data_IF_795701804394
#
_entry.id   IF_795701804394
#
_cell.length_a   1.000
_cell.length_b   1.000
_cell.length_c   1.000
_cell.angle_alpha   90.00
_cell.angle_beta   90.00
_cell.angle_gamma   90.00
#
_symmetry.space_group_name_H-M   'P 1'
#
loop_
_entity.id
_entity.type
_entity.pdbx_description
1 polymer ?
#
# COMPACT_ATOMS: atom_id res chain seq x y z
N UNK A 1 38.59 -15.07 -36.02
CA UNK A 1 38.58 -13.54 -36.03
C UNK A 1 37.71 -13.17 -34.49
N UNK A 2 38.82 -12.40 -34.03
CA UNK A 2 38.39 -12.28 -32.00
C UNK A 2 37.05 -10.66 -32.31
N UNK A 3 35.96 -11.17 -31.62
CA UNK A 3 34.52 -10.30 -30.98
C UNK A 3 35.39 -9.70 -30.28
N UNK A 4 35.80 -8.45 -30.15
CA UNK A 4 35.56 -7.69 -28.77
C UNK A 4 34.80 -7.12 -28.22
N UNK A 5 34.24 -7.60 -27.47
CA UNK A 5 33.37 -7.40 -26.38
C UNK A 5 33.51 -5.97 -25.57
N UNK A 6 32.89 -4.93 -25.99
CA UNK A 6 32.54 -3.56 -25.26
C UNK A 6 31.40 -3.56 -24.28
N UNK A 7 32.50 -3.52 -22.51
CA UNK A 7 31.52 -3.92 -21.07
C UNK A 7 32.01 -2.03 -21.55
N UNK A 8 30.31 -1.71 -22.48
CA UNK A 8 29.79 -0.69 -21.71
C UNK A 8 29.71 -0.57 -20.02
N UNK A 9 30.76 0.28 -19.17
CA UNK A 9 30.78 0.58 -17.90
C UNK A 9 29.51 1.61 -17.88
N UNK A 10 28.46 1.41 -17.91
CA UNK A 10 26.89 1.98 -17.60
C UNK A 10 27.27 2.30 -15.56
N UNK A 11 27.64 3.20 -15.46
CA UNK A 11 27.65 3.54 -13.99
C UNK A 11 26.25 4.01 -13.82
N UNK A 12 25.49 3.15 -13.20
CA UNK A 12 24.59 2.65 -12.47
C UNK A 12 24.41 3.96 -11.32
N UNK A 13 23.87 5.47 -11.64
CA UNK A 13 23.96 6.20 -10.92
C UNK A 13 22.40 6.12 -9.71
N UNK A 14 22.44 4.83 -9.36
CA UNK A 14 21.16 4.55 -8.20
C UNK A 14 20.23 5.71 -8.21
N UNK A 15 19.77 5.96 -8.22
CA UNK A 15 19.12 7.71 -7.89
C UNK A 15 18.28 7.04 -6.31
N UNK A 16 18.64 7.67 -5.44
CA UNK A 16 18.44 7.26 -4.33
C UNK A 16 17.40 8.72 -3.81
N UNK A 17 16.67 8.76 -2.63
CA UNK A 17 16.30 9.74 -1.77
C UNK A 17 17.15 10.61 -1.01
N UNK A 18 17.22 11.89 -1.55
CA UNK A 18 18.20 12.69 -1.31
C UNK A 18 17.68 13.64 -0.49
N UNK A 19 18.49 13.74 0.88
CA UNK A 19 18.26 14.94 1.39
C UNK A 19 19.33 16.23 1.01
N UNK A 20 19.15 17.23 0.61
CA UNK A 20 19.92 18.40 0.10
C UNK A 20 19.91 19.88 1.23
N UNK A 21 20.84 20.13 2.13
CA UNK A 21 21.18 20.81 2.94
C UNK A 21 21.09 22.53 1.87
N UNK A 22 20.12 23.13 2.03
CA UNK A 22 19.97 24.47 1.32
C UNK A 22 20.23 25.69 2.21
N UNK A 23 19.89 25.66 3.68
CA UNK A 23 20.78 26.31 4.63
C UNK A 23 21.49 26.00 5.73
N UNK A 24 21.84 26.41 6.68
CA UNK A 24 23.33 27.51 6.43
C UNK A 24 24.50 26.62 5.30
N UNK A 25 25.23 27.49 4.31
CA UNK A 25 25.76 27.33 3.12
C UNK A 25 27.30 26.48 3.83
N UNK A 26 27.37 26.84 5.60
CA UNK A 26 28.22 26.45 6.24
C UNK A 26 28.12 24.51 6.32
N UNK A 27 26.62 24.25 6.40
CA UNK A 27 26.80 22.88 7.22
C UNK A 27 26.49 21.93 5.11
N UNK A 28 26.25 23.10 4.08
CA UNK A 28 26.11 22.26 2.75
C UNK A 28 27.49 22.06 2.65
N UNK A 29 28.66 22.92 2.88
CA UNK A 29 29.97 22.57 3.00
C UNK A 29 30.40 21.35 3.67
N UNK A 30 29.85 20.92 4.62
CA UNK A 30 29.91 19.41 5.10
C UNK A 30 30.30 18.65 4.12
N UNK A 31 29.36 18.51 3.50
CA UNK A 31 28.63 17.68 2.59
C UNK A 31 28.96 17.96 0.79
N UNK A 32 30.55 18.65 1.00
CA UNK A 32 30.85 19.43 -0.33
C UNK A 32 31.46 17.99 -1.28
N UNK A 33 32.15 17.52 -1.42
CA UNK A 33 32.08 16.24 -2.06
C UNK A 33 30.72 15.70 -2.76
N UNK A 34 29.32 15.82 -2.09
CA UNK A 34 28.05 14.99 -2.37
C UNK A 34 27.24 17.19 -2.93
N UNK A 35 28.02 17.93 -3.10
CA UNK A 35 27.60 19.11 -3.19
C UNK A 35 26.15 19.86 -2.39
N UNK A 36 26.45 19.17 -1.23
CA UNK A 36 25.38 19.57 -0.41
C UNK A 36 23.87 18.45 -0.13
N UNK A 37 24.54 17.58 -0.76
CA UNK A 37 23.67 16.30 -1.08
C UNK A 37 23.99 15.13 0.30
N UNK A 38 22.46 14.85 1.02
CA UNK A 38 23.02 13.71 1.60
C UNK A 38 22.18 12.54 1.48
N UNK A 39 22.57 11.23 1.42
CA UNK A 39 22.63 10.39 0.65
C UNK A 39 21.74 9.12 2.12
N UNK A 40 20.86 8.52 1.85
CA UNK A 40 19.65 7.79 2.40
C UNK A 40 19.11 6.70 1.89
N UNK A 41 18.10 6.19 2.16
CA UNK A 41 17.28 5.17 1.88
C UNK A 41 15.57 5.92 3.06
N UNK A 42 14.38 5.37 1.61
CA UNK A 42 13.36 5.78 1.61
C UNK A 42 12.86 4.49 2.58
N UNK A 43 11.57 5.34 3.13
CA UNK A 43 10.45 3.94 3.85
C UNK A 43 9.52 3.30 2.80
N UNK A 44 9.23 2.09 3.18
CA UNK A 44 8.50 1.58 2.01
C UNK A 44 7.13 1.38 2.98
N UNK A 45 7.11 2.65 2.98
CA UNK A 45 5.62 3.28 3.79
C UNK A 45 5.53 4.85 3.60
N UNK A 46 4.79 5.44 3.73
CA UNK A 46 4.33 6.77 3.87
C UNK A 46 4.53 7.59 2.61
N UNK A 47 4.07 6.84 1.17
CA UNK A 47 4.06 6.72 0.43
C UNK A 47 4.42 9.03 -0.59
N UNK A 48 5.73 9.08 -1.11
CA UNK A 48 6.08 10.38 -1.00
C UNK A 48 5.37 10.41 -2.23
N UNK A 49 4.64 11.72 -2.52
CA UNK A 49 4.52 11.91 -4.10
C UNK A 49 6.06 11.90 -4.71
N UNK A 50 6.06 10.86 -5.69
CA UNK A 50 7.08 11.08 -6.34
C UNK A 50 7.08 11.80 -7.87
N UNK A 51 8.78 12.24 -8.18
CA UNK A 51 8.34 13.89 -8.57
C UNK A 51 8.17 15.37 -7.88
N UNK A 52 7.60 15.40 -6.43
CA UNK A 52 7.97 16.70 -5.89
C UNK A 52 8.98 16.92 -4.75
N UNK A 53 9.29 17.51 -4.42
CA UNK A 53 10.53 18.48 -3.68
C UNK A 53 9.65 18.53 -2.79
N UNK A 54 10.08 18.39 -1.31
CA UNK A 54 9.49 18.77 0.04
C UNK A 54 10.50 19.39 0.82
N UNK A 55 10.46 21.03 0.29
CA UNK A 55 11.56 21.96 1.01
C UNK A 55 10.81 22.38 2.55
N UNK A 56 11.60 22.01 3.33
CA UNK A 56 10.67 22.61 4.81
C UNK A 56 12.22 22.91 5.64
N UNK A 57 11.56 23.21 6.70
CA UNK A 57 13.07 23.37 8.00
C UNK A 57 12.68 22.14 8.63
N UNK A 58 13.82 21.43 9.16
CA UNK A 58 14.56 20.73 9.59
C UNK A 58 14.81 20.89 10.93
N UNK A 59 13.63 20.29 11.69
CA UNK A 59 13.58 20.20 13.24
C UNK A 59 13.97 19.12 14.25
N UNK A 60 14.88 19.73 14.91
CA UNK A 60 15.62 18.33 16.34
C UNK A 60 14.54 19.11 17.34
N UNK A 61 14.29 17.76 18.16
CA UNK A 61 13.52 17.28 18.94
C UNK A 61 14.28 16.80 19.97
N UNK A 62 14.66 17.34 21.56
CA UNK A 62 15.49 15.79 22.31
C UNK A 62 13.93 14.85 22.61
N UNK A 63 14.70 13.34 22.62
CA UNK A 63 13.78 12.58 23.28
C UNK A 63 14.16 12.82 24.73
N UNK A 64 13.01 12.54 25.70
CA UNK A 64 13.10 12.27 27.10
C UNK A 64 13.31 10.74 27.56
N UNK A 65 13.86 10.19 26.97
CA UNK A 65 14.78 8.86 27.48
C UNK A 65 13.39 8.05 26.62
N UNK A 66 12.48 7.93 25.21
CA UNK A 66 11.38 7.02 25.05
C UNK A 66 11.89 6.74 23.60
N UNK A 67 13.28 7.24 23.40
CA UNK A 67 13.08 7.30 21.40
C UNK A 67 12.68 7.37 20.26
N UNK A 68 11.41 8.59 20.97
CA UNK A 68 10.60 8.92 19.97
C UNK A 68 9.13 8.34 19.77
N UNK A 69 9.69 6.67 20.67
CA UNK A 69 8.00 5.91 20.66
C UNK A 69 6.95 6.23 21.47
N UNK A 70 7.14 7.45 22.32
CA UNK A 70 5.82 8.00 22.82
C UNK A 70 5.34 9.47 22.27
N UNK A 71 3.79 9.81 22.29
CA UNK A 71 3.80 10.94 22.01
C UNK A 71 3.97 12.64 22.92
N UNK A 72 4.23 11.64 24.26
CA UNK A 72 4.97 12.78 25.14
C UNK A 72 6.17 12.92 25.11
N UNK A 73 7.19 12.24 24.68
CA UNK A 73 8.24 11.97 24.60
C UNK A 73 9.14 13.05 24.01
N UNK A 74 8.69 14.27 23.10
CA UNK A 74 9.07 14.97 22.60
C UNK A 74 7.78 16.07 22.34
N UNK A 75 8.66 17.45 22.55
CA UNK A 75 7.30 18.34 21.65
C UNK A 75 8.29 19.00 20.54
N UNK A 76 7.40 19.61 18.92
CA UNK A 76 7.94 20.15 18.41
C UNK A 76 8.57 21.55 18.70
N UNK A 77 9.77 21.91 18.49
CA UNK A 77 9.86 23.10 18.80
C UNK A 77 9.30 24.11 17.50
N UNK A 78 9.25 25.35 17.94
CA UNK A 78 8.32 26.43 16.79
C UNK A 78 9.00 26.65 15.73
N UNK A 79 8.20 26.52 14.55
CA UNK A 79 8.98 26.71 13.03
C UNK A 79 8.48 28.13 13.39
N UNK A 80 9.79 29.02 13.31
CA UNK A 80 9.88 30.17 12.97
C UNK A 80 10.16 30.62 11.70
N UNK A 81 9.48 31.09 10.95
CA UNK A 81 9.54 31.26 9.67
C UNK A 81 11.02 32.46 9.73
N UNK A 82 11.91 32.51 8.71
CA UNK A 82 12.62 33.61 8.36
C UNK A 82 12.18 35.22 8.41
N UNK A 83 12.80 35.83 9.46
CA UNK A 83 11.94 37.50 9.71
C UNK A 83 11.94 37.67 8.20
N UNK A 84 10.65 38.14 8.26
CA UNK A 84 9.56 39.31 6.84
C UNK A 84 9.09 38.93 5.87
N UNK A 85 8.62 37.41 6.06
CA UNK A 85 7.45 37.18 5.06
C UNK A 85 6.37 36.23 5.87
N UNK A 86 5.25 36.83 6.17
CA UNK A 86 3.81 36.44 6.09
C UNK A 86 3.51 34.76 5.37
N UNK A 87 4.25 34.79 4.37
CA UNK A 87 3.82 34.21 3.07
C UNK A 87 4.74 33.33 3.34
N UNK A 88 5.73 32.96 3.96
CA UNK A 88 6.61 31.95 3.77
C UNK A 88 6.44 30.76 5.08
N UNK A 89 4.94 31.31 6.02
CA UNK A 89 4.38 30.37 7.37
C UNK A 89 3.84 29.19 6.93
N UNK A 90 3.07 29.32 5.51
CA UNK A 90 2.06 28.60 5.34
C UNK A 90 2.99 27.63 4.44
N UNK A 91 3.66 27.94 3.65
CA UNK A 91 4.83 26.97 2.96
C UNK A 91 5.98 26.44 3.31
N UNK A 92 6.22 26.56 4.42
CA UNK A 92 7.37 26.05 4.87
C UNK A 92 6.69 24.48 5.77
N UNK A 93 7.51 23.45 5.22
CA UNK A 93 7.33 22.24 5.78
C UNK A 93 8.37 21.93 6.88
N UNK A 94 7.53 21.50 7.99
CA UNK A 94 8.21 20.71 9.17
C UNK A 94 8.80 19.60 8.86
N UNK A 95 10.00 19.61 8.90
CA UNK A 95 10.90 17.81 8.46
C UNK A 95 11.88 17.56 9.98
N UNK A 96 11.04 16.48 10.54
CA UNK A 96 11.34 16.36 11.82
C UNK A 96 12.42 15.48 11.80
N UNK A 97 13.88 15.54 12.47
CA UNK A 97 14.94 14.84 12.82
C UNK A 97 14.30 13.51 14.06
N UNK A 98 14.81 12.17 13.81
CA UNK A 98 14.34 11.09 14.58
C UNK A 98 15.66 10.48 15.02
N UNK A 99 15.38 9.87 16.00
CA UNK A 99 16.63 8.57 16.19
C UNK A 99 15.63 7.40 16.06
N UNK A 100 16.61 6.18 15.63
CA UNK A 100 16.43 4.78 15.89
C UNK A 100 16.42 4.83 16.95
N UNK A 101 15.53 3.84 17.55
CA UNK A 101 15.78 3.11 18.78
C UNK A 101 14.27 1.99 19.07
N UNK A 102 13.93 1.30 19.63
CA UNK A 102 13.32 1.00 20.10
C UNK A 102 11.34 0.10 20.19
N UNK A 103 11.33 1.04 19.03
CA UNK A 103 9.96 0.86 18.22
C UNK A 103 10.55 0.92 16.68
N UNK A 104 9.40 0.83 15.83
CA UNK A 104 9.36 0.20 14.56
C UNK A 104 9.23 1.68 14.17
N UNK A 105 10.21 1.67 12.92
CA UNK A 105 9.74 2.93 11.82
C UNK A 105 8.44 3.47 11.79
N UNK A 106 8.02 2.97 11.74
CA UNK A 106 6.03 3.00 11.16
C UNK A 106 5.55 4.03 12.56
N UNK A 107 6.04 3.18 13.68
CA UNK A 107 5.49 3.91 15.32
C UNK A 107 5.95 5.41 15.18
N UNK A 108 7.93 5.71 14.93
CA UNK A 108 7.90 6.99 15.37
C UNK A 108 7.44 7.80 14.30
N UNK A 109 7.28 7.87 12.75
CA UNK A 109 6.97 8.15 11.60
C UNK A 109 5.68 8.76 12.15
N UNK A 110 4.74 8.26 12.05
CA UNK A 110 3.08 8.20 12.89
C UNK A 110 3.12 9.59 13.82
N UNK A 111 4.04 9.17 14.78
CA UNK A 111 3.73 9.73 16.13
C UNK A 111 4.51 11.19 15.82
N UNK A 112 5.31 11.36 14.27
CA UNK A 112 5.67 12.78 14.02
C UNK A 112 4.56 13.31 13.55
N UNK A 113 3.27 12.32 12.90
CA UNK A 113 2.63 13.01 11.57
C UNK A 113 1.52 13.62 12.76
N UNK A 114 1.45 12.36 13.72
CA UNK A 114 0.13 13.18 14.26
C UNK A 114 0.57 14.34 15.11
N UNK A 115 2.13 14.94 15.05
CA UNK A 115 2.41 16.25 15.74
C UNK A 115 2.37 17.00 14.50
N UNK A 116 1.87 16.93 13.17
CA UNK A 116 2.42 18.14 12.30
C UNK A 116 3.56 17.78 11.24
N UNK A 117 4.52 16.70 11.58
CA UNK A 117 5.18 16.91 10.59
C UNK A 117 4.96 16.81 8.83
N UNK A 118 5.51 16.74 8.24
CA UNK A 118 4.97 16.75 6.85
C UNK A 118 6.44 15.77 6.10
N UNK A 119 7.15 15.62 6.79
CA UNK A 119 8.24 14.32 6.86
C UNK A 119 9.21 14.15 7.58
N UNK A 120 9.73 12.95 7.56
CA UNK A 120 10.55 12.74 8.77
C UNK A 120 11.99 11.71 8.33
N UNK A 121 12.79 12.38 8.82
CA UNK A 121 14.48 12.35 8.98
C UNK A 121 15.00 11.66 10.24
N UNK A 122 15.04 10.07 9.60
CA UNK A 122 15.32 9.28 10.76
C UNK A 122 16.99 9.06 11.31
N UNK A 123 17.23 9.12 11.77
CA UNK A 123 18.99 8.83 12.01
C UNK A 123 19.20 7.58 12.69
N UNK A 124 20.24 7.05 12.34
CA UNK A 124 20.49 5.22 12.43
C UNK A 124 21.14 4.96 14.07
N UNK A 125 20.79 4.14 14.55
CA UNK A 125 20.61 4.12 16.10
C UNK A 125 22.46 4.71 16.19
N UNK A 126 22.79 5.04 17.53
CA UNK A 126 24.01 5.48 17.86
C UNK A 126 24.99 4.46 17.86
N UNK A 127 24.72 3.55 18.49
CA UNK A 127 25.88 2.09 18.24
C UNK A 127 25.88 1.47 16.97
N UNK A 128 25.34 2.16 15.72
CA UNK A 128 25.69 1.30 14.36
C UNK A 128 27.12 2.49 13.79
N UNK A 129 27.76 1.53 13.10
CA UNK A 129 29.07 1.92 12.40
C UNK A 129 29.08 1.73 10.67
N UNK A 130 27.30 1.81 10.67
CA UNK A 130 27.08 1.72 8.73
C UNK A 130 27.79 3.45 8.45
N UNK A 131 28.01 2.69 7.70
CA UNK A 131 27.85 4.16 6.43
C UNK A 131 27.10 4.35 5.50
N UNK A 132 26.99 5.67 5.08
CA UNK A 132 25.91 5.85 3.94
C UNK A 132 25.24 4.80 2.98
N UNK A 133 26.36 4.11 2.40
CA UNK A 133 25.84 2.83 1.83
C UNK A 133 25.76 1.92 2.09
N UNK A 134 25.73 1.68 3.38
CA UNK A 134 25.21 0.63 4.18
C UNK A 134 23.86 0.44 4.30
N UNK A 135 23.64 2.32 4.38
CA UNK A 135 21.99 2.59 5.00
C UNK A 135 21.12 2.49 3.83
N UNK A 136 21.95 2.73 2.76
CA UNK A 136 20.98 2.75 1.59
C UNK A 136 20.39 0.96 1.15
N UNK A 137 21.20 0.10 1.35
CA UNK A 137 21.08 -1.00 1.39
C UNK A 137 20.30 -1.48 2.26
N UNK A 138 19.86 -0.65 3.12
CA UNK A 138 19.33 -1.06 4.69
C UNK A 138 17.47 -0.59 4.12
N UNK A 139 16.51 -1.27 4.59
CA UNK A 139 15.37 -1.66 4.45
C UNK A 139 14.55 -0.83 5.50
N UNK A 140 13.30 0.10 5.48
CA UNK A 140 13.14 0.99 6.10
C UNK A 140 11.38 -0.07 6.24
N UNK A 141 11.25 -0.96 6.72
CA UNK A 141 10.08 -2.08 6.39
C UNK A 141 8.91 -1.42 7.20
N UNK A 142 7.83 -1.76 6.70
CA UNK A 142 6.55 -1.87 7.32
C UNK A 142 6.38 -2.49 8.56
N UNK A 143 5.54 -2.59 9.20
CA UNK A 143 5.99 -3.47 10.67
C UNK A 143 3.57 -3.80 10.58
N UNK A 144 3.51 -3.44 9.47
CA UNK A 144 1.86 -3.80 9.27
C UNK A 144 0.45 -2.84 9.75
N UNK A 145 1.33 -1.62 9.79
CA UNK A 145 0.59 0.02 10.02
C UNK A 145 0.96 0.83 9.47
N UNK A 146 1.50 0.62 8.50
CA UNK A 146 2.41 1.52 7.71
C UNK A 146 1.50 2.41 6.64
N UNK A 147 0.28 1.76 6.10
CA UNK A 147 -0.57 2.15 5.47
C UNK A 147 -1.54 3.02 6.01
N UNK A 148 -1.43 3.48 7.55
CA UNK A 148 -1.49 4.35 8.35
C UNK A 148 -0.75 5.96 8.50
N UNK A 149 0.67 5.67 7.62
CA UNK A 149 1.69 7.00 7.73
C UNK A 149 1.42 7.71 6.28
N UNK A 150 1.09 8.77 6.06
CA UNK A 150 0.97 9.44 4.58
C UNK A 150 2.03 10.63 4.19
N UNK A 151 2.64 10.97 5.92
CA UNK A 151 4.12 11.87 5.56
C UNK A 151 4.74 10.84 4.78
N UNK A 152 6.37 11.49 4.32
CA UNK A 152 7.75 10.95 3.50
C UNK A 152 7.99 10.35 4.77
N UNK A 153 9.36 9.36 4.64
CA UNK A 153 10.59 9.35 5.28
C UNK A 153 11.56 8.44 5.12
N UNK A 154 13.07 9.20 5.65
CA UNK A 154 14.48 8.49 5.27
C UNK A 154 15.11 8.49 6.28
N UNK A 155 15.83 7.62 5.99
CA UNK A 155 17.02 6.71 7.17
C UNK A 155 18.20 7.63 6.50
N UNK A 156 19.20 8.00 7.28
CA UNK A 156 20.48 8.63 7.11
C UNK A 156 21.30 7.66 7.99
N UNK A 157 22.28 7.83 7.95
CA UNK A 157 23.47 7.11 8.93
C UNK A 157 24.05 8.11 9.66
N UNK A 158 24.23 7.10 10.75
CA UNK A 158 24.81 7.83 12.16
C UNK A 158 25.72 9.32 12.06
N UNK A 159 26.67 9.27 11.23
CA UNK A 159 27.57 10.28 10.81
C UNK A 159 27.01 11.22 10.25
N UNK A 160 26.24 11.08 9.01
CA UNK A 160 25.48 12.84 8.55
C UNK A 160 24.74 12.74 9.26
N UNK A 161 23.36 12.25 9.84
CA UNK A 161 22.68 12.45 10.78
C UNK A 161 23.00 13.42 11.77
N UNK A 162 24.36 12.61 12.41
CA UNK A 162 25.01 13.73 13.33
C UNK A 162 24.91 15.41 12.88
N UNK A 163 25.75 15.51 12.10
CA UNK A 163 26.17 16.60 11.44
C UNK A 163 24.79 17.72 11.38
N UNK A 164 23.49 16.97 10.89
CA UNK A 164 22.10 17.75 11.12
C UNK A 164 21.57 17.95 12.05
N UNK A 165 21.71 16.78 13.10
CA UNK A 165 21.31 17.59 14.19
C UNK A 165 21.74 18.68 15.21
N UNK A 166 23.34 18.33 14.93
CA UNK A 166 24.08 19.13 15.71
C UNK A 166 23.91 21.04 15.01
N UNK A 167 23.77 21.11 13.32
CA UNK A 167 23.23 22.16 13.20
C UNK A 167 21.77 22.59 13.21
N UNK A 168 20.80 21.43 13.13
CA UNK A 168 19.28 22.25 13.85
C UNK A 168 19.67 22.41 15.35
N UNK A 169 20.59 22.48 16.17
CA UNK A 169 20.55 22.74 17.62
C UNK A 169 21.04 24.02 17.71
N UNK A 170 22.14 24.31 17.10
CA UNK A 170 22.53 25.82 16.73
C UNK A 170 21.63 26.95 15.70
N UNK A 171 20.93 26.26 15.14
CA UNK A 171 19.57 27.74 14.14
C UNK A 171 19.34 26.53 13.47
N UNK A 172 18.65 27.83 12.67
CA UNK A 172 17.18 27.24 11.36
C UNK A 172 18.14 26.66 10.40
N UNK A 173 17.97 25.29 10.25
CA UNK A 173 18.29 24.49 8.92
C UNK A 173 17.10 24.13 8.19
N UNK A 174 17.19 24.86 6.45
CA UNK A 174 16.35 24.56 5.66
C UNK A 174 17.57 23.04 4.77
N UNK A 175 16.15 22.45 4.43
CA UNK A 175 16.68 21.06 3.85
C UNK A 175 15.62 21.53 2.23
N UNK A 176 15.87 20.37 1.32
CA UNK A 176 15.08 19.93 0.37
C UNK A 176 14.91 18.19 0.22
N UNK A 177 14.08 17.63 0.42
CA UNK A 177 13.69 16.63 -0.09
C UNK A 177 13.30 15.78 -1.25
N UNK A 178 13.96 15.20 -1.74
CA UNK A 178 14.00 14.34 -3.38
C UNK A 178 13.65 13.10 -3.20
N UNK A 179 12.85 12.53 -3.73
CA UNK A 179 12.19 10.97 -4.08
C UNK A 179 12.50 10.78 -6.08
N UNK A 180 13.78 11.23 -6.29
CA UNK A 180 13.38 11.56 -8.06
C UNK A 180 13.95 10.55 -8.22
N UNK A 181 12.91 9.78 -9.55
CA UNK A 181 13.02 8.61 -10.15
C UNK A 181 14.01 8.91 -10.91
N UNK A 182 15.10 7.83 -11.38
CA UNK A 182 16.47 8.01 -12.06
C UNK A 182 15.42 8.12 -13.72
N UNK A 183 15.84 8.98 -14.94
CA UNK A 183 14.81 9.21 -15.76
C UNK A 183 15.50 8.81 -17.25
N UNK A 184 14.53 7.71 -17.78
CA UNK A 184 15.04 7.28 -18.84
C UNK A 184 13.86 7.97 -20.27
N UNK A 185 14.08 7.23 -21.47
CA UNK A 185 13.33 7.47 -22.90
C UNK A 185 12.44 6.48 -22.51
N UNK A 186 13.32 5.50 -22.06
CA UNK A 186 12.20 3.90 -21.43
C UNK A 186 12.49 3.71 -19.93
N UNK A 187 10.92 3.32 -19.60
CA UNK A 187 11.36 2.63 -18.47
C UNK A 187 11.39 1.62 -18.16
N UNK A 188 12.47 1.47 -17.36
CA UNK A 188 12.85 -0.37 -16.88
C UNK A 188 11.94 -0.41 -15.43
N UNK A 189 10.82 -1.08 -15.18
CA UNK A 189 9.95 -1.59 -14.94
C UNK A 189 10.41 -3.43 -14.21
N UNK A 190 11.48 -3.34 -13.09
CA UNK A 190 11.99 -5.05 -12.39
C UNK A 190 10.88 -4.48 -11.24
N UNK A 191 10.52 -6.27 -11.40
CA UNK A 191 9.08 -6.44 -10.30
C UNK A 191 9.60 -7.96 -9.71
N UNK A 192 9.69 -8.32 -8.62
CA UNK A 192 10.24 -9.20 -7.94
C UNK A 192 8.83 -10.06 -7.29
N UNK A 193 8.46 -10.96 -7.57
CA UNK A 193 7.10 -11.76 -7.18
C UNK A 193 7.11 -13.24 -7.78
N UNK A 194 6.10 -13.83 -6.80
CA UNK A 194 5.91 -15.18 -7.30
C UNK A 194 4.49 -15.23 -7.83
N UNK A 195 4.18 -16.18 -8.92
CA UNK A 195 2.96 -16.74 -9.50
C UNK A 195 2.24 -17.22 -8.22
N UNK A 196 2.31 -17.59 -7.33
CA UNK A 196 1.85 -18.06 -5.87
C UNK A 196 0.99 -17.30 -5.71
N UNK A 197 1.94 -15.63 -5.10
CA UNK A 197 1.65 -14.70 -4.37
C UNK A 197 0.07 -14.02 -5.01
N UNK A 198 -1.18 -13.75 -4.20
CA UNK A 198 -2.15 -13.49 -4.61
C UNK A 198 -2.45 -11.65 -4.89
N UNK A 199 -1.24 -11.32 -3.97
CA UNK A 199 -1.23 -10.03 -4.26
C UNK A 199 0.02 -9.46 -5.31
N UNK A 200 0.55 -10.45 -5.69
CA UNK A 200 1.51 -9.75 -7.42
C UNK A 200 0.63 -10.28 -8.13
N UNK A 201 -0.37 -11.27 -8.08
CA UNK A 201 -1.32 -11.50 -9.27
C UNK A 201 -2.08 -10.37 -9.82
N UNK A 202 -2.89 -10.10 -8.61
CA UNK A 202 -3.89 -8.89 -8.13
C UNK A 202 -3.19 -7.47 -8.89
N UNK A 203 -1.85 -7.51 -8.50
CA UNK A 203 -1.56 -6.14 -9.25
C UNK A 203 -0.96 -6.01 -10.47
N UNK A 204 -0.71 -7.30 -11.05
CA UNK A 204 -0.75 -7.48 -12.45
C UNK A 204 -2.29 -7.19 -13.41
N UNK A 205 -2.47 -7.68 -12.97
CA UNK A 205 -4.04 -8.49 -13.44
C UNK A 205 -4.80 -6.84 -13.68
N UNK A 206 -4.38 -5.54 -12.37
CA UNK A 206 -4.79 -4.41 -12.31
C UNK A 206 -4.40 -3.35 -13.45
N UNK A 207 -2.97 -4.23 -13.36
CA UNK A 207 -1.77 -2.93 -14.19
C UNK A 207 -1.98 -3.26 -15.51
N UNK A 208 -2.20 -3.98 -16.24
CA UNK A 208 -3.19 -4.95 -16.92
C UNK A 208 -3.25 -3.34 -18.04
N UNK A 209 -3.94 -3.09 -18.40
CA UNK A 209 -3.85 -1.48 -18.65
C UNK A 209 -3.59 -0.94 -18.77
N UNK A 210 -2.61 -0.16 -17.74
CA UNK A 210 -1.52 0.74 -17.88
C UNK A 210 -0.26 -0.13 -18.63
N UNK A 211 0.16 -1.13 -18.86
CA UNK A 211 1.60 -1.81 -18.83
C UNK A 211 0.93 -1.70 -20.17
N UNK A 212 -0.10 -1.83 -21.01
CA UNK A 212 -0.76 -2.23 -22.67
C UNK A 212 -0.48 -0.84 -22.97
N UNK A 213 -0.93 0.20 -22.83
CA UNK A 213 -1.30 1.54 -23.09
C UNK A 213 0.38 2.22 -23.29
N UNK A 214 1.46 1.76 -22.25
CA UNK A 214 2.38 1.80 -21.98
C UNK A 214 3.52 1.50 -23.54
N UNK A 215 2.55 0.69 -23.87
CA UNK A 215 3.79 -0.34 -24.78
C UNK A 215 4.98 -0.77 -24.71
N UNK A 216 5.58 -0.16 -25.91
CA UNK A 216 7.26 -0.21 -26.05
C UNK A 216 7.81 1.19 -25.64
N UNK A 217 7.34 1.57 -24.42
CA UNK A 217 7.59 3.11 -23.48
C UNK A 217 7.90 2.15 -22.04
N UNK A 218 7.59 1.06 -21.95
CA UNK A 218 8.03 0.45 -20.60
C UNK A 218 8.59 -0.74 -21.20
N UNK A 219 9.46 -1.06 -20.49
CA UNK A 219 10.91 -2.54 -20.07
C UNK A 219 10.22 -2.87 -18.71
N UNK A 220 9.37 -4.02 -19.44
CA UNK A 220 8.65 -4.49 -17.90
C UNK A 220 10.02 -5.78 -18.02
N UNK A 221 10.19 -6.85 -16.79
CA UNK A 221 11.32 -7.48 -16.09
C UNK A 221 10.82 -8.15 -15.09
N UNK A 222 10.01 -9.17 -14.94
CA UNK A 222 9.62 -9.93 -13.73
C UNK A 222 10.82 -10.95 -13.84
N UNK A 223 10.69 -11.32 -12.42
CA UNK A 223 11.66 -11.91 -11.42
C UNK A 223 10.91 -12.62 -10.41
N UNK A 224 11.45 -13.94 -10.60
CA UNK A 224 10.55 -14.65 -9.61
C UNK A 224 11.15 -15.37 -8.19
N UNK A 225 10.56 -15.20 -7.35
CA UNK A 225 11.04 -15.49 -5.80
C UNK A 225 11.18 -17.12 -6.04
N UNK A 226 12.43 -17.70 -6.56
CA UNK A 226 12.92 -18.77 -6.32
C UNK A 226 14.37 -18.67 -5.17
N UNK A 227 13.87 -19.98 -4.52
CA UNK A 227 15.15 -20.06 -3.59
C UNK A 227 15.54 -21.84 -3.46
N UNK A 228 16.99 -22.36 -2.95
CA UNK A 228 16.99 -23.34 -2.57
C UNK A 228 17.12 -23.44 -1.08
N UNK A 229 16.73 -25.32 -1.15
CA UNK A 229 16.73 -25.91 0.14
C UNK A 229 17.82 -27.23 -0.08
N UNK A 230 18.45 -27.42 1.04
CA UNK A 230 19.62 -28.16 1.36
C UNK A 230 18.65 -29.74 1.51
N UNK A 231 19.50 -30.81 1.09
CA UNK A 231 18.66 -32.08 1.14
C UNK A 231 17.97 -32.60 2.02
N UNK A 232 16.51 -33.37 1.67
CA UNK A 232 16.15 -33.67 3.33
C UNK A 232 14.82 -32.78 3.86
N UNK A 233 15.10 -31.21 3.38
CA UNK A 233 13.84 -30.40 3.59
C UNK A 233 12.40 -30.89 2.46
N UNK A 234 11.62 -30.23 3.13
CA UNK A 234 10.33 -30.53 2.63
C UNK A 234 10.66 -30.29 0.91
N UNK A 235 10.41 -31.65 0.49
CA UNK A 235 10.08 -32.01 -1.45
C UNK A 235 8.90 -30.93 -1.94
N UNK A 236 8.15 -31.08 -1.02
CA UNK A 236 6.71 -30.54 -1.99
C UNK A 236 6.63 -29.21 -2.13
N UNK A 237 8.18 -27.92 -1.67
CA UNK A 237 8.64 -27.01 -2.18
C UNK A 237 9.00 -26.58 -3.53
N UNK A 238 9.75 -28.22 -3.63
CA UNK A 238 10.93 -27.97 -4.79
C UNK A 238 10.99 -28.45 -6.08
N UNK A 239 11.17 -28.25 -6.96
CA UNK A 239 11.57 -29.12 -7.96
C UNK A 239 12.88 -29.35 -8.34
N UNK A 240 13.83 -31.16 -8.66
CA UNK A 240 14.75 -31.13 -8.81
C UNK A 240 14.78 -30.72 -10.59
N UNK A 241 16.09 -30.04 -10.90
CA UNK A 241 16.81 -29.64 -12.08
C UNK A 241 18.03 -29.86 -12.29
N UNK A 242 18.44 -31.22 -12.80
CA UNK A 242 20.06 -31.45 -12.33
C UNK A 242 20.09 -32.13 -10.94
N UNK A 243 21.54 -31.36 -10.69
CA UNK A 243 21.81 -31.57 -9.35
C UNK A 243 21.14 -30.47 -8.73
N UNK A 244 20.60 -29.84 -8.89
CA UNK A 244 20.02 -28.50 -8.37
C UNK A 244 18.69 -28.63 -7.56
N UNK A 245 18.35 -27.89 -6.70
CA UNK A 245 17.41 -27.94 -6.20
C UNK A 245 16.55 -26.69 -6.33
N UNK A 246 15.26 -26.57 -6.70
CA UNK A 246 14.84 -25.06 -7.12
C UNK A 246 12.94 -24.85 -6.59
N UNK A 247 13.42 -23.94 -5.73
CA UNK A 247 11.74 -23.83 -4.86
C UNK A 247 10.99 -22.40 -4.78
N UNK A 248 9.64 -22.72 -4.00
CA UNK A 248 9.45 -21.55 -4.56
C UNK A 248 8.00 -21.56 -3.09
N UNK A 249 7.56 -20.88 -2.47
CA UNK A 249 7.02 -20.56 -1.10
C UNK A 249 5.32 -21.03 -1.77
N UNK A 250 4.68 -22.48 -0.93
CA UNK A 250 3.37 -22.31 -0.76
C UNK A 250 2.90 -20.83 -0.93
N UNK A 251 1.38 -21.13 -1.72
CA UNK A 251 0.68 -20.03 -1.45
C UNK A 251 -0.25 -20.35 0.37
N UNK A 252 -0.49 -19.51 0.61
CA UNK A 252 -1.10 -19.08 2.33
C UNK A 252 -2.34 -20.13 2.45
N UNK A 253 -2.83 -20.22 1.14
CA UNK A 253 -4.56 -20.42 1.35
C UNK A 253 -4.69 -22.01 0.59
N UNK A 254 -3.28 -22.88 0.51
CA UNK A 254 -3.34 -23.95 0.64
C UNK A 254 -4.37 -25.63 -0.88
N UNK A 255 -3.27 -25.84 -1.57
CA UNK A 255 -3.37 -27.50 -2.30
C UNK A 255 -2.56 -26.77 -3.29
N UNK A 256 -2.29 -25.36 -3.77
CA UNK A 256 -0.76 -25.39 -4.62
C UNK A 256 0.23 -25.84 -3.96
N UNK A 257 0.93 -26.65 -4.72
CA UNK A 257 2.60 -26.88 -3.58
C UNK A 257 3.46 -26.25 -4.37
N UNK A 258 4.34 -25.86 -3.72
CA UNK A 258 5.84 -24.91 -4.24
C UNK A 258 6.27 -25.03 -5.67
N UNK A 259 6.05 -26.78 -5.55
CA UNK A 259 6.79 -27.32 -7.21
C UNK A 259 5.56 -26.52 -8.29
N UNK A 260 4.39 -26.80 -8.11
CA UNK A 260 3.35 -26.05 -8.80
C UNK A 260 3.57 -24.69 -9.50
N UNK A 261 4.01 -23.98 -8.28
CA UNK A 261 4.75 -22.34 -8.68
C UNK A 261 5.61 -22.68 -8.97
N UNK A 262 6.89 -23.15 -9.06
CA UNK A 262 7.91 -22.72 -9.69
C UNK A 262 7.88 -23.71 -11.09
N UNK A 263 6.78 -24.18 -11.68
CA UNK A 263 6.58 -24.29 -12.94
C UNK A 263 5.80 -23.28 -14.01
N UNK A 264 4.85 -22.80 -12.73
CA UNK A 264 3.86 -21.71 -13.35
C UNK A 264 5.15 -20.87 -13.83
N UNK A 265 6.03 -20.24 -12.72
CA UNK A 265 7.18 -19.11 -12.69
C UNK A 265 7.77 -19.37 -14.21
N UNK A 266 8.18 -20.54 -14.34
CA UNK A 266 9.36 -20.76 -15.62
C UNK A 266 8.43 -20.81 -16.40
N UNK A 267 7.39 -20.81 -16.77
CA UNK A 267 6.22 -21.25 -18.01
C UNK A 267 5.62 -19.56 -18.12
N UNK A 268 5.98 -18.68 -17.23
CA UNK A 268 5.80 -17.29 -17.44
C UNK A 268 6.82 -16.70 -18.17
N UNK A 269 7.89 -16.95 -17.19
CA UNK A 269 9.19 -16.54 -17.74
C UNK A 269 9.39 -16.79 -19.11
N UNK A 270 9.03 -17.80 -19.77
CA UNK A 270 8.67 -18.58 -21.31
C UNK A 270 8.21 -18.22 -21.98
N UNK A 271 6.88 -17.36 -21.43
CA UNK A 271 5.82 -16.76 -22.69
C UNK A 271 6.62 -15.51 -22.32
N UNK A 272 6.69 -14.44 -21.02
CA UNK A 272 7.61 -13.55 -21.85
C UNK A 272 8.77 -13.47 -23.09
N UNK A 273 9.94 -14.39 -22.90
CA UNK A 273 10.93 -14.70 -23.55
C UNK A 273 10.52 -15.26 -24.88
N UNK A 274 9.56 -16.02 -25.30
CA UNK A 274 8.59 -16.41 -26.56
C UNK A 274 8.01 -15.11 -27.22
N UNK A 275 7.37 -14.46 -26.44
CA UNK A 275 6.36 -13.29 -26.67
C UNK A 275 6.62 -11.97 -27.42
N UNK A 276 7.40 -11.80 -26.48
CA UNK A 276 8.23 -10.05 -26.24
C UNK A 276 8.98 -9.94 -27.64
N UNK A 277 8.72 -8.83 -28.25
CA UNK A 277 9.46 -7.80 -29.05
C UNK A 277 9.91 -6.91 -29.04
N UNK A 278 10.97 -6.29 -29.56
CA UNK A 278 11.32 -5.23 -29.79
C UNK A 278 11.24 -4.71 -31.02
N UNK A 279 10.79 -3.55 -31.16
CA UNK A 279 10.70 -2.79 -32.16
C UNK A 279 12.35 -2.14 -32.80
N UNK A 280 12.74 -2.06 -31.43
CA UNK A 280 14.45 -1.06 -31.87
C UNK A 280 15.33 -1.79 -31.06
N UNK A 281 16.65 -1.80 -31.72
CA UNK A 281 17.78 -1.97 -31.19
C UNK A 281 18.04 -1.81 -29.62
N UNK A 282 17.97 -0.44 -29.37
CA UNK A 282 17.82 0.48 -28.43
C UNK A 282 16.66 0.48 -27.34
N UNK A 283 15.41 -0.19 -28.46
CA UNK A 283 13.78 0.04 -27.12
C UNK A 283 13.50 -1.10 -26.48
N UNK A 284 12.59 -0.91 -25.99
CA UNK A 284 12.16 -1.54 -24.79
C UNK A 284 11.28 -2.76 -25.41
N UNK A 285 11.84 -4.04 -25.22
CA UNK A 285 11.14 -5.12 -25.10
C UNK A 285 9.50 -5.09 -24.73
N UNK A 286 8.30 -5.60 -25.59
CA UNK A 286 6.79 -5.54 -25.26
C UNK A 286 6.27 -6.83 -25.75
N UNK A 287 5.68 -7.44 -24.37
CA UNK A 287 4.69 -8.33 -25.01
C UNK A 287 3.30 -7.96 -24.28
N UNK A 288 2.39 -7.65 -25.41
CA UNK A 288 0.95 -7.70 -25.19
C UNK A 288 0.29 -9.47 -24.75
N UNK A 289 0.58 -10.31 -25.18
CA UNK A 289 0.31 -11.46 -24.70
C UNK A 289 0.58 -11.91 -23.45
N UNK A 290 2.02 -11.52 -22.51
CA UNK A 290 1.99 -11.74 -21.55
C UNK A 290 1.34 -11.15 -20.56
N UNK A 291 1.22 -9.84 -20.58
CA UNK A 291 0.19 -9.26 -19.82
C UNK A 291 -1.47 -9.08 -19.65
N UNK A 292 -1.89 -9.51 -21.35
CA UNK A 292 -2.91 -10.61 -21.44
C UNK A 292 -2.98 -11.71 -20.26
N UNK A 293 -1.96 -12.82 -20.15
CA UNK A 293 -1.74 -14.17 -20.01
C UNK A 293 -2.04 -13.86 -18.25
N UNK A 294 -1.29 -13.12 -18.09
CA UNK A 294 -0.77 -13.63 -16.44
C UNK A 294 -2.35 -12.55 -16.04
N UNK A 295 -2.72 -11.86 -16.64
CA UNK A 295 -3.94 -10.86 -15.86
C UNK A 295 -5.24 -12.42 -16.06
N UNK A 296 -5.07 -13.15 -17.28
CA UNK A 296 -6.39 -14.02 -17.51
C UNK A 296 -6.41 -15.94 -16.33
N UNK A 297 -4.52 -15.78 -16.84
CA UNK A 297 -4.77 -16.42 -15.00
C UNK A 297 -5.14 -16.68 -14.14
N UNK A 298 -4.86 -15.29 -13.53
CA UNK A 298 -4.90 -14.42 -12.31
C UNK A 298 -6.50 -15.16 -12.18
N UNK A 299 -7.31 -14.39 -12.92
CA UNK A 299 -9.07 -14.56 -13.06
C UNK A 299 -9.81 -15.81 -13.33
N UNK A 300 -8.70 -16.98 -14.11
CA UNK A 300 -9.07 -17.92 -14.47
C UNK A 300 -8.94 -19.16 -13.51
N UNK A 301 -7.60 -19.18 -13.37
CA UNK A 301 -6.68 -20.02 -12.57
C UNK A 301 -6.70 -20.01 -10.99
N UNK A 302 -7.82 -20.54 -10.34
CA UNK A 302 -8.04 -20.29 -9.20
C UNK A 302 -6.74 -21.24 -8.12
N UNK A 303 -6.57 -20.82 -6.86
CA UNK A 303 -5.73 -21.51 -6.01
C UNK A 303 -6.17 -22.77 -5.50
N UNK A 304 -7.69 -22.42 -5.00
CA UNK A 304 -8.53 -23.31 -4.38
C UNK A 304 -9.53 -23.84 -5.44
N UNK A 305 -9.62 -24.14 -6.92
CA UNK A 305 -10.52 -24.61 -7.88
C UNK A 305 -10.76 -26.41 -7.65
N UNK A 306 -11.71 -26.29 -7.70
CA UNK A 306 -11.95 -28.15 -7.41
C UNK A 306 -12.14 -28.44 -8.79
N UNK A 307 -12.58 -27.73 -9.66
CA UNK A 307 -12.42 -27.97 -11.24
C UNK A 307 -10.88 -27.81 -11.77
N UNK A 308 -10.27 -29.26 -11.95
CA UNK A 308 -8.60 -29.57 -12.47
C UNK A 308 -8.83 -27.94 -13.67
N UNK A 309 -9.57 -27.71 -14.23
CA UNK A 309 -9.05 -27.39 -15.83
C UNK A 309 -9.00 -25.68 -15.27
N UNK A 310 -9.58 -25.20 -13.95
CA UNK A 310 -9.43 -24.11 -13.54
C UNK A 310 -8.94 -23.88 -12.62
N UNK A 311 -8.13 -25.03 -11.76
CA UNK A 311 -7.42 -24.82 -10.46
C UNK A 311 -5.90 -24.34 -11.31
N UNK A 312 -5.20 -23.58 -10.22
CA UNK A 312 -3.83 -23.50 -11.02
C UNK A 312 -3.01 -24.14 -10.73
N UNK A 313 -2.00 -24.44 -12.03
CA UNK A 313 -1.34 -25.01 -12.71
C UNK A 313 -1.10 -25.47 -13.81
N UNK A 314 -0.20 -26.25 -14.76
CA UNK A 314 -0.36 -26.49 -16.23
C UNK A 314 -1.58 -26.42 -17.12
N UNK A 315 -2.75 -26.73 -16.69
CA UNK A 315 -3.87 -27.25 -17.43
C UNK A 315 -4.76 -26.63 -17.64
N UNK A 316 -4.92 -25.21 -16.51
CA UNK A 316 -5.20 -24.17 -16.43
C UNK A 316 -4.54 -23.11 -17.38
N UNK A 317 -3.21 -23.22 -17.40
CA UNK A 317 -2.11 -22.50 -18.10
C UNK A 317 -2.17 -22.72 -19.50
N UNK A 318 -2.30 -24.10 -19.75
CA UNK A 318 -2.36 -24.42 -21.07
C UNK A 318 -3.74 -23.90 -21.68
N UNK A 319 -4.94 -23.54 -21.22
CA UNK A 319 -6.09 -23.70 -21.40
C UNK A 319 -6.35 -22.42 -22.14
N UNK A 320 -5.72 -21.29 -20.63
CA UNK A 320 -5.48 -19.60 -21.05
C UNK A 320 -4.64 -19.14 -22.25
N UNK A 321 -3.55 -19.68 -22.75
CA UNK A 321 -2.23 -20.15 -23.77
C UNK A 321 -3.24 -20.58 -24.80
N UNK A 322 -3.99 -21.37 -24.92
CA UNK A 322 -4.81 -21.36 -26.26
C UNK A 322 -5.96 -20.61 -26.51
N UNK A 323 -6.40 -20.15 -25.88
CA UNK A 323 -7.46 -18.65 -25.59
C UNK A 323 -7.00 -17.48 -26.46
N UNK A 324 -5.90 -17.26 -25.96
CA UNK A 324 -4.58 -16.37 -26.55
C UNK A 324 -4.03 -16.33 -27.08
N UNK A 325 -4.25 -17.40 -28.30
CA UNK A 325 -3.43 -17.59 -29.29
C UNK A 325 -1.54 -17.85 -28.58
N UNK A 326 -1.31 -18.10 -27.60
CA UNK A 326 -0.05 -18.35 -27.34
C UNK A 326 0.41 -20.03 -27.80
N UNK A 327 1.46 -20.35 -28.52
CA UNK A 327 1.80 -20.99 -29.27
C UNK A 327 2.30 -21.92 -27.97
N UNK A 328 1.80 -23.22 -27.36
CA UNK A 328 2.10 -23.84 -26.35
C UNK A 328 3.28 -24.34 -26.85
N UNK A 329 3.44 -25.27 -27.69
CA UNK A 329 4.93 -26.07 -28.11
C UNK A 329 6.26 -24.97 -28.09
N UNK A 330 6.16 -23.74 -28.40
CA UNK A 330 6.82 -22.86 -28.79
C UNK A 330 7.07 -22.31 -26.71
N UNK A 331 6.39 -22.39 -26.23
CA UNK A 331 6.62 -22.03 -24.76
C UNK A 331 7.28 -23.69 -24.13
N UNK A 332 6.85 -24.96 -24.01
CA UNK A 332 7.06 -26.15 -23.69
C UNK A 332 8.54 -26.18 -24.05
N UNK A 333 8.76 -25.52 -25.74
CA UNK A 333 10.65 -26.01 -26.07
C UNK A 333 11.25 -24.74 -25.30
N UNK A 334 10.54 -23.81 -24.92
CA UNK A 334 11.50 -22.79 -24.04
C UNK A 334 11.45 -23.64 -22.89
N UNK A 335 10.61 -24.14 -21.94
CA UNK A 335 10.70 -24.75 -20.32
C UNK A 335 12.13 -25.78 -20.96
N UNK A 336 11.76 -26.66 -21.71
CA UNK A 336 12.79 -27.77 -21.81
C UNK A 336 14.61 -27.43 -21.75
N UNK A 337 14.22 -26.59 -22.51
CA UNK A 337 15.54 -26.04 -23.18
C UNK A 337 16.36 -25.24 -22.30
N UNK A 338 15.39 -24.17 -21.61
CA UNK A 338 16.00 -23.19 -20.87
C UNK A 338 15.76 -22.72 -19.09
N UNK A 339 14.72 -23.66 -18.97
CA UNK A 339 14.27 -24.07 -17.52
C UNK A 339 15.58 -23.97 -16.74
N UNK A 340 16.89 -24.56 -16.58
CA UNK A 340 18.05 -24.82 -15.15
C UNK A 340 18.50 -23.25 -15.67
N UNK A 341 18.95 -22.85 -16.72
CA UNK A 341 19.58 -21.29 -16.93
C UNK A 341 18.42 -20.21 -16.27
N UNK A 342 17.21 -20.17 -16.43
CA UNK A 342 15.99 -19.42 -15.98
C UNK A 342 16.08 -19.18 -14.94
N UNK A 343 16.09 -20.71 -13.93
CA UNK A 343 15.99 -20.81 -12.35
C UNK A 343 17.51 -20.39 -12.13
N UNK A 344 18.33 -20.67 -12.33
CA UNK A 344 19.60 -20.10 -11.77
C UNK A 344 20.23 -18.61 -11.87
N UNK A 345 19.34 -17.57 -13.25
CA UNK A 345 19.37 -16.43 -13.31
C UNK A 345 18.26 -15.66 -11.64
N UNK A 346 17.09 -16.56 -11.43
CA UNK A 346 16.61 -16.40 -10.54
C UNK A 346 16.70 -16.11 -9.29
N UNK A 347 17.96 -17.24 -8.79
CA UNK A 347 18.66 -16.90 -7.72
C UNK A 347 19.57 -16.50 -7.75
N UNK A 348 19.87 -15.86 -8.44
CA UNK A 348 20.87 -14.51 -8.18
C UNK A 348 20.19 -13.45 -8.40
N UNK A 349 19.00 -13.37 -8.88
CA UNK A 349 17.78 -11.88 -8.56
C UNK A 349 17.78 -11.73 -7.56
N UNK A 350 18.39 -10.86 -6.61
CA UNK A 350 18.16 -10.52 -5.27
C UNK A 350 17.30 -9.38 -5.01
N UNK A 351 16.44 -9.26 -4.68
CA UNK A 351 15.22 -8.66 -4.18
C UNK A 351 14.45 -8.82 -3.14
N UNK A 352 13.86 -7.98 -2.43
CA UNK A 352 12.56 -8.08 -1.66
C UNK A 352 11.19 -8.83 -2.02
N UNK A 353 10.30 -9.82 -1.64
CA UNK A 353 9.51 -10.13 -2.23
C UNK A 353 8.32 -8.79 -2.61
N UNK A 354 8.04 -8.85 -3.76
CA UNK A 354 6.94 -7.87 -4.16
C UNK A 354 7.71 -6.66 -4.16
N UNK A 355 9.34 -6.69 -4.45
CA UNK A 355 9.95 -5.39 -4.85
C UNK A 355 9.50 -5.27 -5.88
N UNK A 356 9.76 -3.85 -6.17
CA UNK A 356 9.33 -2.93 -7.53
C UNK A 356 10.85 -2.24 -7.65
N UNK A 357 10.98 -1.80 -8.92
CA UNK A 357 12.19 -1.02 -9.10
C UNK A 357 11.82 -0.29 -10.19
N UNK A 358 12.08 0.80 -10.27
CA UNK A 358 11.80 1.71 -11.33
C UNK A 358 13.04 2.39 -12.22
N UNK A 359 13.81 2.19 -13.30
CA UNK A 359 15.25 1.80 -13.52
C UNK A 359 16.32 2.11 -12.36
N UNK A 360 16.34 0.83 -11.42
CA UNK A 360 17.13 0.72 -10.52
C UNK A 360 16.93 1.06 -9.20
N UNK A 361 15.47 2.43 -8.77
CA UNK A 361 15.28 3.66 -8.32
C UNK A 361 14.11 2.01 -7.60
N UNK A 362 14.07 1.64 -6.30
CA UNK A 362 12.94 0.94 -5.48
C UNK A 362 12.09 1.98 -5.17
N UNK A 363 10.89 1.76 -5.68
CA UNK A 363 9.43 1.82 -5.26
C UNK A 363 9.16 1.57 -4.19
N UNK A 364 8.83 2.14 -3.67
CA UNK A 364 8.32 1.87 -2.05
C UNK A 364 6.74 2.38 -1.33
N UNK A 365 5.99 2.62 -2.32
CA UNK A 365 4.41 2.39 -2.11
C UNK A 365 3.72 1.59 -2.16
N UNK A 366 2.60 1.76 -2.62
CA UNK A 366 1.80 0.45 -2.59
C UNK A 366 1.49 0.44 -3.67
N UNK A 367 1.29 -1.32 -4.12
CA UNK A 367 1.19 -2.00 -5.63
C UNK A 367 -0.16 -2.12 -6.13
N UNK A 368 -0.72 -0.13 -6.26
CA UNK A 368 -1.52 -0.49 -6.59
C UNK A 368 -1.35 0.74 -8.46
N UNK A 369 -2.80 0.40 -9.20
CA UNK A 369 -2.39 1.24 -10.08
C UNK A 369 -1.81 2.11 -10.60
N UNK A 370 -2.60 3.39 -9.71
CA UNK A 370 -2.18 4.26 -9.64
C UNK A 370 -1.34 5.16 -9.40
N UNK A 371 -0.59 4.87 -8.32
CA UNK A 371 0.47 5.07 -7.57
C UNK A 371 1.92 4.50 -8.42
N UNK A 372 1.49 3.15 -8.97
CA UNK A 372 3.16 2.52 -9.92
C UNK A 372 2.79 3.70 -11.14
N UNK A 373 1.36 3.86 -11.86
CA UNK A 373 1.61 4.55 -13.01
C UNK A 373 2.09 5.81 -12.80
N UNK A 374 2.01 6.66 -12.12
CA UNK A 374 2.36 8.09 -11.59
C UNK A 374 3.52 7.87 -11.06
N UNK A 375 4.42 6.62 -10.61
CA UNK A 375 6.09 6.70 -10.72
C UNK A 375 6.52 6.39 -12.22
N UNK A 376 5.73 5.09 -12.50
CA UNK A 376 6.42 4.87 -13.87
C UNK A 376 6.56 6.17 -14.48
N UNK A 377 5.28 7.16 -14.76
CA UNK A 377 5.32 8.29 -15.79
C UNK A 377 6.29 9.55 -15.53
N UNK A 378 6.80 9.40 -13.75
CA UNK A 378 7.48 10.47 -13.10
C UNK A 378 9.50 9.98 -13.52
N UNK A 379 9.39 8.78 -14.12
CA UNK A 379 10.72 7.34 -14.81
C UNK A 379 10.96 8.27 -16.12
N UNK A 380 10.08 8.96 -16.69
CA UNK A 380 10.26 9.28 -18.29
C UNK A 380 11.23 10.74 -18.23
N UNK A 381 11.95 10.78 -19.08
CA UNK A 381 12.63 12.02 -19.68
C UNK A 381 11.41 13.07 -20.30
N UNK A 382 11.04 12.28 -20.63
CA UNK A 382 9.67 12.87 -21.30
C UNK A 382 8.16 12.14 -21.42
N UNK A 383 7.20 12.47 -20.57
CA UNK A 383 6.00 11.42 -20.17
C UNK A 383 5.25 11.20 -21.63
N UNK A 384 5.17 9.80 -22.32
CA UNK A 384 4.20 10.18 -23.23
C UNK A 384 2.53 10.23 -22.82
N UNK A 385 2.11 10.61 -23.81
CA UNK A 385 0.58 10.71 -23.70
C UNK A 385 0.06 10.68 -23.34
N UNK A 386 0.18 8.88 -23.25
CA UNK A 386 -0.63 7.86 -22.72
C UNK A 386 -0.75 8.10 -20.86
N UNK A 387 0.19 8.79 -20.82
CA UNK A 387 0.76 8.86 -19.07
C UNK A 387 -0.33 9.69 -18.66
N UNK A 388 -0.89 11.24 -19.05
CA UNK A 388 -1.54 11.95 -18.90
C UNK A 388 -3.02 11.66 -19.07
N UNK A 389 -3.47 10.69 -19.99
CA UNK A 389 -4.76 10.61 -20.30
C UNK A 389 -4.89 9.17 -19.34
N UNK A 390 -4.38 8.58 -18.71
CA UNK A 390 -4.57 7.52 -17.78
C UNK A 390 -5.02 7.76 -16.50
N UNK A 391 -3.90 8.80 -16.20
CA UNK A 391 -3.62 9.47 -15.02
C UNK A 391 -5.04 10.61 -14.21
N UNK A 392 -5.69 10.74 -15.52
CA UNK A 392 -7.14 11.36 -15.01
C UNK A 392 -8.55 10.17 -15.32
N UNK A 393 -8.19 9.39 -15.78
CA UNK A 393 -9.35 8.02 -15.76
C UNK A 393 -9.15 7.36 -14.71
N UNK A 394 -8.04 7.36 -13.54
CA UNK A 394 -8.03 6.36 -12.90
C UNK A 394 -8.50 7.18 -11.41
N UNK A 395 -8.40 8.60 -11.41
CA UNK A 395 -8.79 9.69 -10.71
C UNK A 395 -10.34 9.51 -10.75
N UNK A 396 -11.09 9.52 -11.78
CA UNK A 396 -12.48 9.75 -11.65
C UNK A 396 -12.87 8.29 -11.53
N UNK A 397 -12.29 6.62 -11.46
CA UNK A 397 -12.72 5.26 -10.56
C UNK A 397 -12.53 5.23 -9.09
N UNK A 398 -11.93 5.84 -8.40
CA UNK A 398 -11.72 5.81 -7.15
C UNK A 398 -12.50 6.39 -6.46
N UNK A 399 -13.53 7.57 -6.61
CA UNK A 399 -14.70 8.37 -6.05
C UNK A 399 -16.18 8.25 -6.37
N UNK A 400 -17.14 8.11 -5.61
CA UNK A 400 -18.76 8.04 -5.51
C UNK A 400 -18.76 9.33 -6.19
N UNK A 401 -19.46 9.92 -7.08
CA UNK A 401 -19.87 11.07 -7.44
C UNK A 401 -21.10 11.85 -6.26
N UNK A 402 -20.59 13.25 -6.06
CA UNK A 402 -21.05 13.76 -5.19
C UNK A 402 -22.72 13.87 -5.14
N UNK A 403 -23.08 13.55 -6.64
CA UNK A 403 -24.49 13.82 -6.70
C UNK A 403 -24.89 11.98 -5.77
N UNK A 404 -24.52 10.91 -6.39
CA UNK A 404 -24.51 9.70 -5.69
C UNK A 404 -24.70 9.40 -4.12
N UNK A 405 -23.90 10.00 -3.76
CA UNK A 405 -23.66 10.00 -2.24
C UNK A 405 -25.06 10.27 -1.44
N UNK A 406 -25.21 12.14 -1.85
CA UNK A 406 -26.31 13.02 -1.59
C UNK A 406 -27.69 11.94 -1.79
N UNK A 407 -28.14 11.51 -2.96
CA UNK A 407 -29.01 10.89 -2.90
C UNK A 407 -29.10 9.11 -2.17
N UNK A 408 -27.96 8.44 -2.20
CA UNK A 408 -27.64 7.44 -0.92
C UNK A 408 -27.83 8.01 0.45
N UNK A 409 -27.67 8.91 0.90
CA UNK A 409 -28.30 10.13 2.38
C UNK A 409 -29.27 10.45 2.90
N UNK A 410 -29.67 10.59 1.25
CA UNK A 410 -31.43 11.35 1.73
C UNK A 410 -32.64 10.28 0.90
N UNK A 411 -32.09 8.25 0.88
CA UNK A 411 -32.63 7.70 1.05
C UNK A 411 -32.61 6.92 2.35
N UNK A 412 -31.62 6.76 2.69
CA UNK A 412 -30.92 6.17 4.41
C UNK A 412 -32.42 6.78 5.16
N UNK A 413 -31.96 8.66 5.24
CA UNK A 413 -33.09 9.68 5.99
C UNK A 413 -34.43 9.26 5.74
N UNK A 414 -34.81 8.97 4.68
CA UNK A 414 -36.29 8.90 3.80
C UNK A 414 -36.83 7.66 4.83
N UNK A 415 -35.90 6.27 4.92
CA UNK A 415 -36.26 5.66 5.74
C UNK A 415 -36.36 4.90 6.75
N UNK A 416 -35.48 6.32 7.97
CA UNK A 416 -35.39 6.27 9.16
C UNK A 416 -36.34 6.94 9.91
N UNK A 417 -36.69 7.93 8.90
CA UNK A 417 -37.91 9.03 9.05
C UNK A 417 -39.65 8.19 8.99
N UNK A 418 -39.39 7.19 8.05
CA UNK A 418 -40.60 6.32 7.40
C UNK A 418 -40.90 5.29 8.98
N UNK A 419 -39.38 4.35 9.39
CA UNK A 419 -39.52 3.78 10.45
C UNK A 419 -40.07 4.37 11.85
N UNK A 420 -39.63 5.41 12.07
CA UNK A 420 -40.18 6.61 13.09
C UNK A 420 -41.37 6.72 13.04
N UNK A 421 -41.72 7.39 11.83
CA UNK A 421 -43.13 7.90 11.70
C UNK A 421 -44.42 6.27 12.02
N UNK A 422 -43.90 5.08 11.57
CA UNK A 422 -44.61 3.52 12.07
C UNK A 422 -44.22 3.37 12.87
N UNK A 423 -43.30 3.40 14.21
CA UNK A 423 -42.53 3.52 15.31
C UNK A 423 -43.94 4.32 16.21
N UNK A 424 -44.00 5.48 15.81
CA UNK A 424 -44.51 6.73 16.79
C UNK A 424 -46.06 5.80 16.78
N UNK A 425 -46.23 6.21 15.51
CA UNK A 425 -47.95 5.22 15.06
C UNK A 425 -48.53 4.12 15.71
N UNK A 426 -47.35 3.28 15.65
CA UNK A 426 -47.71 2.25 16.48
C UNK A 426 -47.85 1.98 17.68
N UNK A 427 -47.04 3.37 18.68
CA UNK A 427 -47.24 3.20 19.78
C UNK A 427 -48.35 4.18 20.67
N UNK A 428 -48.62 5.44 19.40
CA UNK A 428 -49.57 6.34 20.10
C UNK A 428 -50.98 5.16 19.99
N UNK A 429 -51.19 4.70 18.99
CA UNK A 429 -52.35 3.22 18.82
C UNK A 429 -52.27 2.66 19.83
N UNK A 430 -50.59 2.35 20.68
CA UNK A 430 -51.02 1.24 21.64
C UNK A 430 -51.58 1.71 23.03
N UNK A 431 -50.79 2.96 22.88
CA UNK A 431 -50.57 3.48 24.45
C UNK A 431 -52.65 3.86 24.58
N UNK A 432 -53.21 4.22 23.57
CA UNK A 432 -54.53 4.49 23.36
C UNK A 432 -55.64 3.62 23.95
N UNK A 433 -55.08 2.29 23.53
CA UNK A 433 -55.69 1.10 24.14
C UNK A 433 -55.88 1.01 25.45
N UNK A 434 -54.57 0.84 26.06
CA UNK A 434 -54.18 0.48 27.71
C UNK A 434 -54.92 1.72 28.13
N UNK A 435 -54.99 3.30 27.57
CA UNK A 435 -55.29 4.04 29.00
C UNK A 435 -57.49 4.27 28.62
N UNK A 436 -57.14 3.47 27.33
CA UNK A 436 -59.27 3.22 27.24
C UNK A 436 -59.94 2.32 28.28
N UNK A 437 -58.41 1.26 28.57
CA UNK A 437 -58.97 0.39 29.50
C UNK A 437 -59.01 0.96 30.58
N UNK A 438 -57.65 1.17 31.03
CA UNK A 438 -57.96 1.85 32.64
C UNK A 438 -58.75 2.75 32.47
N UNK A 439 -58.89 4.00 31.65
CA UNK A 439 -60.27 4.59 32.03
C UNK A 439 -61.57 4.53 32.20
N UNK A 440 -61.71 2.93 31.50
CA UNK A 440 -62.66 1.49 31.89
C UNK A 440 -62.67 1.50 33.07
N UNK A 441 -61.76 0.91 33.71
CA UNK A 441 -61.58 0.53 34.87
C UNK A 441 -62.01 0.93 36.15
N UNK A 442 -61.65 2.78 36.06
CA UNK A 442 -61.98 3.71 36.97
C UNK A 442 -63.61 4.42 36.88
N UNK A 443 -63.84 4.32 35.51
CA UNK A 443 -65.56 4.55 35.62
C UNK A 443 -66.16 3.78 36.31
N UNK A 444 -65.94 2.39 35.83
CA UNK A 444 -66.72 1.18 36.67
C UNK A 444 -67.03 1.07 37.98
N UNK A 445 -65.14 1.11 38.63
CA UNK A 445 -65.10 1.59 39.86
C UNK A 445 -65.69 2.43 40.57
N UNK A 446 -65.68 3.54 39.91
CA UNK A 446 -66.54 5.06 40.90
C UNK A 446 -68.18 4.54 40.28
N UNK A 447 -68.91 4.26 39.31
CA UNK A 447 -69.96 3.78 39.19
C UNK A 447 -70.67 2.73 40.31
N UNK A 448 -69.72 1.73 40.86
CA UNK A 448 -69.76 1.02 41.74
C UNK A 448 -70.12 1.42 42.81
N UNK A 449 -69.00 2.50 43.52
CA UNK A 449 -69.16 3.53 44.85
C UNK A 449 -70.96 4.21 44.59
N UNK A 450 -71.41 4.81 43.56
CA UNK A 450 -72.51 5.66 43.69
C UNK A 450 -73.69 4.69 43.66
N UNK A 451 -73.51 3.18 43.20
CA UNK A 451 -74.79 2.75 43.09
C UNK A 451 -75.36 2.44 44.85
N UNK A 452 -73.52 2.10 45.90
CA UNK A 452 -73.94 2.03 47.28
C UNK A 452 -74.30 2.95 48.10
N UNK A 453 -74.33 3.69 47.77
CA UNK A 453 -74.92 5.31 47.89
C UNK A 453 -76.25 5.39 48.32
N UNK A 454 -77.20 5.11 47.11
CA UNK A 454 -78.21 5.20 46.88
C UNK A 454 -79.50 3.99 47.44
N UNK A 455 -79.26 2.98 47.97
CA UNK A 455 -79.54 1.88 48.65
C UNK A 455 -79.82 2.48 50.35
N UNK A 456 -79.15 3.38 51.13
CA UNK A 456 -79.19 4.01 52.70
C UNK A 456 -79.92 4.33 52.87
N UNK A 457 -81.00 4.86 51.82
CA UNK A 457 -82.66 6.06 52.04
C UNK A 457 -84.02 5.32 52.16
N UNK A 458 -83.95 4.06 52.29
CA UNK A 458 -85.45 3.39 52.79
C UNK A 458 -85.50 2.69 53.62
N UNK A 459 -85.73 2.95 54.79
CA UNK A 459 -86.12 1.91 56.09
C UNK A 459 -87.92 2.88 56.27
N UNK A 460 -88.92 2.36 56.20
CA UNK A 460 -90.13 2.82 57.00
C UNK A 460 -90.57 2.09 58.32
N UNK A 461 -90.90 2.74 59.19
CA UNK A 461 -90.98 2.78 60.71
C UNK A 461 -92.20 1.45 61.24
N UNK A 462 -90.92 0.56 62.12
CA UNK A 462 -91.84 -0.32 63.23
C UNK A 462 -93.23 -0.47 62.91
N UNK A 463 -93.69 -1.84 63.29
CA UNK A 463 -94.86 -2.59 64.37
C UNK A 463 -94.51 -3.23 64.97
N UNK A 464 -94.89 -3.42 65.93
CA UNK A 464 -95.18 -4.09 67.23
C UNK A 464 -95.89 -4.99 67.12
N UNK A 465 -96.08 -6.23 67.46
CA UNK A 465 -96.93 -6.66 68.80
C UNK A 465 -96.19 -8.03 68.83
N UNK A 466 -95.62 -8.39 70.04
CA UNK A 466 -96.59 -9.41 71.25
C UNK A 466 -97.25 -9.99 70.73
N UNK A 467 -97.62 -11.55 71.10
CA UNK A 467 -96.76 -12.42 72.62
C UNK A 467 -97.13 -13.95 72.31
N UNK A 468 -96.56 -14.40 72.72
CA UNK A 468 -96.31 -16.49 73.51
C UNK A 468 -95.51 -16.47 73.68
#
# INVERSE_FOLDING_TARGET
MRARRWHALLLAVCARAQLQVVAPKALARQFEATHGMVYGTTATFGTPDYSQRVLGQLLWAESKGKDYCEPGDYSLPDSRPPKGSEVAKEMLKKVLLVRRGRCTFVTKVRIAEEKGAHAVVVVDKETSTKTSEDIQRTVMADDGWGDSVKIPSILLSKFDGQKLIDAARQGTVMVELAWDIPRGKVVMMEFWLSSGSREARRFLERFKTCALSLGHHLQFAPHYDIFSLDEGEDDSLCVASGSERFCAKSPEDGEVSGEEVVNEDVRQLCIWNTTSRREREDGASYSSLYWQYVADFNQRCGMQARDVARRFGEKCSLAVMGDLGIDASRVQGCVEKYRLPLLREQLQSRASHLGLQLNGWRYSGPLDPESVLKAVCGGFTTPPAECLEMQEDLHVAGGVPFPDLMAGLALLASVLIAVFFFYKRHVTSSVRRVLREEVMLEVQSQMADYVVMEDGDNRPPNQRVLSF
#
